data_IF_362889392058
#
_entry.id   IF_362889392058
#
_cell.length_a   1.000
_cell.length_b   1.000
_cell.length_c   1.000
_cell.angle_alpha   90.00
_cell.angle_beta   90.00
_cell.angle_gamma   90.00
#
_symmetry.space_group_name_H-M   'P 1'
#
loop_
_entity.id
_entity.type
_entity.pdbx_description
1 polymer ?
#
# COMPACT_ATOMS: atom_id res chain seq x y z
N UNK A 1 70.84 -73.79 56.99
CA UNK A 1 69.56 -73.10 56.76
C UNK A 1 68.99 -72.43 57.75
N UNK A 2 68.90 -71.23 57.06
CA UNK A 2 68.02 -69.86 57.76
C UNK A 2 66.65 -70.50 58.62
N UNK A 3 66.44 -70.49 59.50
CA UNK A 3 65.05 -71.08 60.07
C UNK A 3 64.70 -69.72 60.99
N UNK A 4 63.13 -69.33 59.96
CA UNK A 4 62.38 -68.07 60.46
C UNK A 4 62.03 -68.11 61.62
N UNK A 5 61.86 -67.02 62.27
CA UNK A 5 61.47 -67.48 63.87
C UNK A 5 59.96 -67.00 63.47
N UNK A 6 59.60 -67.68 64.52
CA UNK A 6 58.04 -67.30 64.51
C UNK A 6 57.23 -65.97 64.24
N UNK A 7 57.82 -64.91 65.24
CA UNK A 7 57.25 -63.60 64.54
C UNK A 7 57.47 -62.74 63.10
N UNK A 8 58.81 -63.40 62.74
CA UNK A 8 59.08 -62.99 61.39
C UNK A 8 57.98 -63.95 60.45
N UNK A 9 57.32 -65.13 60.65
CA UNK A 9 56.43 -65.86 60.19
C UNK A 9 55.08 -65.05 59.94
N UNK A 10 54.93 -64.56 60.98
CA UNK A 10 53.98 -63.85 61.32
C UNK A 10 53.52 -62.24 60.59
N UNK A 11 54.81 -61.75 60.43
CA UNK A 11 54.66 -60.53 59.78
C UNK A 11 54.73 -61.01 58.66
N UNK A 12 55.39 -61.77 57.95
CA UNK A 12 54.90 -62.11 56.56
C UNK A 12 53.71 -62.20 55.93
N UNK A 13 53.13 -63.24 56.97
CA UNK A 13 51.34 -63.14 56.70
C UNK A 13 50.86 -62.01 56.68
N UNK A 14 51.04 -61.52 57.79
CA UNK A 14 49.67 -60.13 57.72
C UNK A 14 50.80 -59.12 57.18
N UNK A 15 51.83 -59.03 55.97
CA UNK A 15 52.43 -57.82 55.43
C UNK A 15 51.40 -58.62 53.91
N UNK A 16 51.28 -60.28 53.87
CA UNK A 16 50.65 -60.50 52.60
C UNK A 16 48.96 -60.42 52.29
N UNK A 17 48.46 -60.06 53.73
CA UNK A 17 47.90 -59.81 54.13
C UNK A 17 46.96 -58.96 53.22
N UNK A 18 47.76 -58.00 54.48
CA UNK A 18 47.82 -56.22 53.97
C UNK A 18 47.26 -56.20 52.34
N UNK A 19 48.94 -56.70 52.21
CA UNK A 19 48.78 -56.54 50.93
C UNK A 19 47.73 -56.92 49.73
N UNK A 20 47.07 -57.97 49.50
CA UNK A 20 45.86 -59.19 49.24
C UNK A 20 44.51 -57.62 49.44
N UNK A 21 44.67 -57.10 50.76
CA UNK A 21 43.27 -56.24 50.90
C UNK A 21 43.67 -54.84 50.28
N UNK A 22 44.81 -54.77 50.20
CA UNK A 22 44.95 -53.28 49.40
C UNK A 22 45.12 -53.18 47.78
N UNK A 23 45.16 -54.75 47.63
CA UNK A 23 44.90 -54.90 46.00
C UNK A 23 43.41 -55.27 45.91
N UNK A 24 42.40 -55.74 46.73
CA UNK A 24 41.65 -55.69 46.13
C UNK A 24 40.60 -54.96 46.49
N UNK A 25 40.92 -53.12 47.32
CA UNK A 25 40.25 -52.11 47.62
C UNK A 25 40.85 -51.36 46.31
N UNK A 26 42.42 -51.37 45.63
CA UNK A 26 42.46 -51.04 44.34
C UNK A 26 41.56 -51.32 43.24
N UNK A 27 41.47 -52.76 43.40
CA UNK A 27 40.47 -53.22 41.86
C UNK A 27 38.98 -52.34 42.40
N UNK A 28 38.78 -52.37 43.41
CA UNK A 28 36.98 -51.86 43.66
C UNK A 28 37.05 -50.62 43.52
N UNK A 29 38.23 -49.61 43.48
CA UNK A 29 38.22 -48.73 43.16
C UNK A 29 38.33 -47.62 42.01
N UNK A 30 39.12 -49.35 41.00
CA UNK A 30 39.25 -49.25 39.50
C UNK A 30 38.06 -49.32 38.97
N UNK A 31 37.06 -50.33 39.36
CA UNK A 31 35.44 -50.63 39.07
C UNK A 31 34.98 -49.69 38.98
N UNK A 32 34.76 -49.01 40.41
CA UNK A 32 33.61 -48.16 40.59
C UNK A 32 34.50 -46.47 39.65
N UNK A 33 35.87 -46.81 39.18
CA UNK A 33 35.91 -45.12 38.44
C UNK A 33 35.93 -45.90 36.85
N UNK A 34 35.87 -46.88 36.72
CA UNK A 34 35.63 -47.50 35.11
C UNK A 34 34.30 -47.29 34.97
N UNK A 35 33.25 -47.47 36.05
CA UNK A 35 31.92 -47.49 35.80
C UNK A 35 31.30 -45.70 36.28
N UNK A 36 31.64 -45.09 36.50
CA UNK A 36 31.80 -43.74 36.78
C UNK A 36 31.92 -43.43 35.62
N UNK A 37 33.15 -43.43 34.35
CA UNK A 37 33.68 -42.97 33.15
C UNK A 37 32.78 -43.17 32.31
N UNK A 38 32.17 -44.54 32.15
CA UNK A 38 31.84 -45.05 31.56
C UNK A 38 30.25 -44.50 31.50
N UNK A 39 29.41 -44.12 32.93
CA UNK A 39 28.63 -43.25 32.80
C UNK A 39 28.43 -41.65 32.60
N UNK A 40 29.21 -41.11 32.92
CA UNK A 40 29.74 -39.98 32.36
C UNK A 40 30.33 -39.61 31.33
N UNK A 41 30.40 -40.34 30.44
CA UNK A 41 30.37 -41.07 28.93
C UNK A 41 29.32 -40.79 28.25
N UNK A 42 28.31 -41.81 28.69
CA UNK A 42 27.11 -42.32 28.41
C UNK A 42 26.04 -41.13 28.27
N UNK A 43 26.14 -40.72 29.51
CA UNK A 43 25.79 -38.86 29.75
C UNK A 43 25.98 -37.91 28.81
N UNK A 44 27.41 -37.43 28.75
CA UNK A 44 27.71 -36.63 27.48
C UNK A 44 27.35 -36.82 26.09
N UNK A 45 27.26 -38.07 26.22
CA UNK A 45 26.73 -38.07 24.47
C UNK A 45 25.30 -37.92 24.22
N UNK A 46 24.30 -38.77 24.96
CA UNK A 46 23.27 -38.21 25.05
C UNK A 46 23.10 -36.60 25.10
N UNK A 47 23.57 -35.83 25.96
CA UNK A 47 23.42 -34.76 25.90
C UNK A 47 24.45 -33.74 24.76
N UNK A 48 25.13 -34.11 23.96
CA UNK A 48 26.00 -33.67 22.44
C UNK A 48 25.14 -34.16 21.46
N UNK A 49 24.48 -35.41 21.43
CA UNK A 49 23.52 -35.82 20.34
C UNK A 49 22.54 -34.20 20.67
N UNK A 50 21.58 -34.61 21.45
CA UNK A 50 20.61 -33.53 21.61
C UNK A 50 21.20 -32.12 21.47
N UNK A 51 21.68 -31.92 21.97
CA UNK A 51 22.66 -30.38 21.67
C UNK A 51 22.89 -30.37 19.78
N UNK A 52 23.09 -31.14 19.39
CA UNK A 52 23.17 -31.32 18.21
C UNK A 52 22.17 -31.60 17.09
N UNK A 53 21.28 -32.23 17.81
CA UNK A 53 19.79 -32.26 16.77
C UNK A 53 19.27 -30.74 16.96
N UNK A 54 19.64 -30.48 18.32
CA UNK A 54 19.15 -28.93 18.91
C UNK A 54 19.35 -28.01 17.55
N UNK A 55 20.77 -27.74 17.16
CA UNK A 55 21.32 -27.21 16.67
C UNK A 55 21.14 -27.33 15.08
N UNK A 56 20.90 -28.30 14.71
CA UNK A 56 20.16 -28.57 12.97
C UNK A 56 18.62 -28.30 13.25
N UNK A 57 17.67 -28.36 14.42
CA UNK A 57 16.55 -27.95 14.34
C UNK A 57 16.30 -26.23 14.10
N UNK A 58 17.68 -25.34 14.81
CA UNK A 58 17.47 -24.08 14.62
C UNK A 58 18.02 -23.73 13.24
N UNK A 59 19.05 -24.34 12.85
CA UNK A 59 19.48 -23.63 11.37
C UNK A 59 18.51 -24.47 10.85
N UNK A 60 17.13 -25.09 10.38
CA UNK A 60 16.33 -25.68 9.42
C UNK A 60 15.22 -24.34 9.89
N UNK A 61 15.06 -23.68 10.78
CA UNK A 61 14.17 -22.56 10.92
C UNK A 61 14.39 -21.61 10.89
N UNK A 62 15.99 -21.52 11.05
CA UNK A 62 16.18 -20.17 10.31
C UNK A 62 16.47 -20.04 8.62
N UNK A 63 16.25 -21.14 8.17
CA UNK A 63 16.42 -21.38 6.56
C UNK A 63 14.96 -21.73 5.90
N UNK A 64 14.25 -21.42 7.23
CA UNK A 64 12.67 -21.97 5.92
C UNK A 64 12.54 -20.05 6.34
N UNK A 65 12.80 -19.78 7.43
CA UNK A 65 12.65 -18.05 7.30
C UNK A 65 12.89 -17.33 6.60
N UNK A 66 14.51 -17.80 5.62
CA UNK A 66 14.79 -16.51 4.69
C UNK A 66 14.68 -17.15 3.61
N UNK A 67 14.56 -18.22 2.91
CA UNK A 67 14.87 -19.16 1.64
C UNK A 67 12.89 -19.28 1.41
N UNK A 68 12.42 -19.78 2.77
CA UNK A 68 10.51 -19.85 2.61
C UNK A 68 9.84 -19.09 3.16
N UNK A 69 9.64 -18.07 2.74
CA UNK A 69 8.82 -16.97 3.50
C UNK A 69 7.25 -17.16 3.69
N UNK A 70 7.28 -17.92 2.91
CA UNK A 70 5.34 -18.70 2.63
C UNK A 70 5.35 -19.55 3.15
N UNK A 71 5.82 -20.64 3.30
CA UNK A 71 5.75 -21.84 4.69
C UNK A 71 5.42 -21.40 6.00
N UNK A 72 5.82 -20.69 6.57
CA UNK A 72 5.43 -19.71 8.03
C UNK A 72 4.47 -19.04 7.69
N UNK A 73 3.19 -19.38 8.00
CA UNK A 73 2.06 -18.27 7.50
C UNK A 73 1.74 -17.03 8.53
N UNK A 74 2.43 -16.43 8.91
CA UNK A 74 2.69 -15.42 9.35
C UNK A 74 1.83 -14.50 8.42
N UNK A 75 0.59 -14.68 8.23
CA UNK A 75 -0.55 -13.97 8.04
C UNK A 75 -0.35 -12.75 8.44
N UNK A 76 0.76 -11.76 8.62
CA UNK A 76 0.18 -10.61 8.45
C UNK A 76 -0.09 -10.50 6.92
N UNK A 77 -0.86 -10.75 6.43
CA UNK A 77 -1.96 -10.34 5.43
C UNK A 77 -2.64 -9.59 6.01
N UNK A 78 -2.53 -7.94 5.66
CA UNK A 78 -3.38 -6.70 5.90
C UNK A 78 -4.63 -7.12 5.89
N UNK A 79 -5.45 -7.12 7.10
CA UNK A 79 -6.83 -6.93 7.21
C UNK A 79 -7.18 -5.41 6.30
N UNK A 80 -7.16 -5.84 5.10
CA UNK A 80 -8.05 -4.67 4.32
C UNK A 80 -9.11 -4.69 4.91
N UNK A 81 -9.37 -3.15 5.75
CA UNK A 81 -10.50 -2.74 5.97
C UNK A 81 -11.64 -2.34 5.37
N UNK A 82 -13.12 -2.68 5.54
CA UNK A 82 -13.87 -2.37 4.65
C UNK A 82 -14.03 -1.31 3.41
N UNK A 83 -13.39 -1.88 2.44
CA UNK A 83 -13.60 -0.70 1.10
C UNK A 83 -11.87 -0.65 0.93
N UNK A 84 -10.81 -1.66 1.06
CA UNK A 84 -9.60 -1.73 0.29
C UNK A 84 -9.83 -2.72 -0.42
N UNK A 85 -9.34 -2.53 -2.01
CA UNK A 85 -9.25 -3.27 -2.93
C UNK A 85 -8.26 -3.42 -3.43
N UNK A 86 -7.47 -4.57 -3.39
CA UNK A 86 -6.35 -4.58 -4.34
C UNK A 86 -6.30 -4.34 -5.36
N UNK A 87 -5.71 -3.24 -6.05
CA UNK A 87 -5.52 -3.05 -7.74
C UNK A 87 -4.20 -3.22 -8.05
N UNK A 88 -4.13 -4.04 -9.10
CA UNK A 88 -2.74 -4.00 -9.88
C UNK A 88 -2.49 -2.55 -10.42
N UNK A 89 -1.22 -2.16 -10.01
CA UNK A 89 -0.15 -0.94 -10.62
C UNK A 89 -0.98 -0.71 -11.74
N UNK A 90 -1.18 -1.79 -12.63
CA UNK A 90 -1.39 -1.40 -14.36
C UNK A 90 -2.93 -0.65 -14.17
N UNK A 91 -3.76 -1.01 -13.45
CA UNK A 91 -4.81 -0.22 -13.78
C UNK A 91 -5.05 0.77 -12.83
N UNK A 92 -4.28 1.47 -12.10
CA UNK A 92 -4.09 2.68 -11.31
C UNK A 92 -3.43 3.38 -12.73
N UNK A 93 -2.38 2.67 -13.14
CA UNK A 93 -2.05 3.77 -14.54
C UNK A 93 -2.91 3.83 -15.47
N UNK A 94 -3.77 3.03 -15.77
CA UNK A 94 -4.78 3.18 -16.46
C UNK A 94 -5.58 4.17 -16.29
N UNK A 95 -6.14 3.92 -15.08
CA UNK A 95 -7.31 5.28 -14.64
C UNK A 95 -6.50 6.30 -14.15
N UNK A 96 -5.67 7.18 -14.10
CA UNK A 96 -4.75 8.11 -14.07
C UNK A 96 -4.09 8.82 -15.40
N UNK A 97 -4.36 8.13 -16.46
CA UNK A 97 -4.02 8.12 -17.34
C UNK A 97 -5.65 8.64 -18.24
N UNK A 98 -6.31 8.01 -17.89
CA UNK A 98 -8.20 8.24 -18.39
C UNK A 98 -8.60 9.33 -17.65
N UNK A 99 -7.94 9.52 -16.52
CA UNK A 99 -8.58 10.82 -15.29
C UNK A 99 -7.86 11.97 -16.30
N UNK A 100 -6.38 12.02 -16.87
CA UNK A 100 -5.45 13.41 -17.03
C UNK A 100 -6.45 13.59 -18.81
N UNK A 101 -6.43 12.21 -19.79
CA UNK A 101 -7.42 12.39 -20.54
C UNK A 101 -8.70 13.13 -20.94
N UNK A 102 -9.13 12.99 -19.85
CA UNK A 102 -10.51 13.90 -19.59
C UNK A 102 -10.61 15.18 -18.90
N UNK A 103 -9.78 15.28 -18.17
CA UNK A 103 -9.41 16.34 -17.75
C UNK A 103 -8.90 17.62 -18.99
N UNK A 104 -8.09 16.37 -19.32
CA UNK A 104 -7.37 17.71 -21.00
C UNK A 104 -8.67 17.63 -21.84
N UNK A 105 -9.75 17.21 -22.08
CA UNK A 105 -10.74 17.15 -22.87
C UNK A 105 -11.75 18.34 -22.60
N UNK A 106 -12.14 18.30 -20.81
CA UNK A 106 -12.43 19.27 -20.39
C UNK A 106 -12.08 20.63 -20.05
N UNK A 107 -10.51 20.70 -19.96
CA UNK A 107 -9.94 21.85 -20.40
C UNK A 107 -9.55 22.42 -21.55
N UNK A 108 -9.97 21.29 -22.33
CA UNK A 108 -10.55 21.75 -23.93
C UNK A 108 -12.19 22.39 -24.17
N UNK A 109 -13.01 21.86 -23.05
CA UNK A 109 -14.14 22.72 -23.39
C UNK A 109 -13.80 24.48 -23.06
N UNK A 110 -13.24 24.99 -23.66
CA UNK A 110 -13.36 25.95 -23.32
C UNK A 110 -14.40 26.88 -22.37
N UNK A 111 -13.93 27.12 -21.46
CA UNK A 111 -14.88 28.51 -20.42
C UNK A 111 -15.54 29.21 -21.49
N UNK A 112 -16.35 29.78 -21.62
CA UNK A 112 -17.02 30.76 -22.69
C UNK A 112 -16.55 31.81 -22.89
N UNK A 113 -16.45 32.39 -21.78
CA UNK A 113 -14.97 33.53 -21.01
C UNK A 113 -13.65 33.87 -21.49
N UNK A 114 -12.95 32.16 -22.47
CA UNK A 114 -12.06 32.39 -23.11
C UNK A 114 -12.12 32.72 -24.62
N UNK A 115 -13.14 32.72 -25.36
CA UNK A 115 -13.10 32.90 -26.58
C UNK A 115 -12.75 34.50 -27.17
N UNK A 116 -12.12 35.00 -27.83
CA UNK A 116 -11.88 36.25 -28.41
C UNK A 116 -13.15 37.21 -29.20
N UNK A 117 -13.89 36.07 -30.06
CA UNK A 117 -14.82 35.69 -30.89
C UNK A 117 -15.83 34.92 -31.00
N UNK A 118 -16.99 34.61 -30.31
CA UNK A 118 -18.48 33.87 -30.58
C UNK A 118 -19.46 34.40 -30.61
N UNK A 119 -20.59 33.30 -30.90
CA UNK A 119 -22.20 34.02 -31.52
C UNK A 119 -22.59 33.44 -29.96
N UNK A 120 -24.08 34.52 -30.02
CA UNK A 120 -24.64 34.04 -28.28
C UNK A 120 -26.21 34.81 -28.69
N UNK A 121 -27.01 33.66 -28.24
CA UNK A 121 -28.65 34.19 -28.01
C UNK A 121 -28.83 35.05 -27.49
N UNK A 122 -28.87 36.22 -27.39
CA UNK A 122 -29.47 37.83 -26.73
C UNK A 122 -30.89 37.10 -26.11
N UNK A 123 -31.40 37.04 -25.27
CA UNK A 123 -32.52 37.06 -24.82
C UNK A 123 -33.48 37.99 -25.06
N UNK A 124 -32.90 39.43 -23.85
CA UNK A 124 -33.14 40.62 -23.92
C UNK A 124 -32.17 41.59 -23.21
N UNK A 125 -32.52 43.03 -22.98
CA UNK A 125 -31.66 44.23 -22.76
C UNK A 125 -32.85 44.39 -21.68
N UNK A 126 -32.47 44.59 -20.23
CA UNK A 126 -33.14 44.83 -18.88
C UNK A 126 -32.79 46.02 -18.03
N UNK A 127 -33.24 47.28 -17.62
CA UNK A 127 -32.60 48.52 -16.70
C UNK A 127 -32.86 48.28 -15.30
N UNK A 128 -33.84 47.22 -15.10
CA UNK A 128 -34.26 47.31 -13.74
C UNK A 128 -34.55 45.50 -13.49
N UNK A 129 -34.53 44.69 -14.58
CA UNK A 129 -34.13 43.12 -14.10
C UNK A 129 -32.70 42.64 -14.20
N UNK A 130 -31.80 42.34 -12.97
CA UNK A 130 -30.74 42.27 -12.79
C UNK A 130 -30.86 41.04 -11.72
N UNK A 131 -31.60 39.57 -11.99
CA UNK A 131 -31.61 38.47 -11.11
C UNK A 131 -30.89 37.33 -12.06
N UNK A 132 -29.63 36.78 -11.37
CA UNK A 132 -28.86 35.89 -12.33
C UNK A 132 -29.66 34.62 -12.18
N UNK A 133 -29.56 34.13 -13.69
CA UNK A 133 -30.28 33.45 -13.88
C UNK A 133 -29.76 32.09 -13.83
N UNK A 134 -28.41 31.69 -13.13
CA UNK A 134 -27.63 30.84 -13.15
C UNK A 134 -27.21 30.54 -12.26
N UNK A 135 -26.29 29.39 -11.53
CA UNK A 135 -25.21 29.14 -10.57
C UNK A 135 -24.10 29.99 -11.17
N UNK A 136 -23.03 30.30 -9.97
CA UNK A 136 -21.71 30.81 -10.49
C UNK A 136 -20.68 29.51 -11.31
N UNK A 137 -21.08 28.38 -11.06
CA UNK A 137 -20.31 27.16 -12.08
C UNK A 137 -20.78 26.99 -12.92
N UNK A 138 -21.98 27.49 -13.26
CA UNK A 138 -23.30 26.44 -14.58
C UNK A 138 -23.45 27.78 -15.16
N UNK A 139 -22.72 28.72 -16.17
CA UNK A 139 -22.25 29.56 -17.20
C UNK A 139 -23.28 29.79 -18.49
N UNK A 140 -24.38 29.01 -18.52
CA UNK A 140 -25.26 28.79 -19.40
C UNK A 140 -25.95 30.50 -19.80
N UNK A 141 -26.14 31.05 -19.30
CA UNK A 141 -26.49 32.59 -19.06
C UNK A 141 -25.02 33.39 -18.89
N UNK A 142 -24.99 34.38 -19.97
CA UNK A 142 -24.19 35.36 -19.27
C UNK A 142 -24.78 36.78 -19.16
N UNK A 143 -24.55 37.29 -18.46
CA UNK A 143 -24.95 38.60 -18.07
C UNK A 143 -24.02 39.83 -17.34
N UNK A 144 -24.32 40.85 -19.34
CA UNK A 144 -23.05 41.74 -19.28
C UNK A 144 -23.83 43.02 -18.99
N UNK A 145 -23.20 43.96 -18.41
CA UNK A 145 -23.75 45.26 -18.55
C UNK A 145 -23.42 46.51 -19.47
N UNK A 146 -24.37 46.58 -20.38
CA UNK A 146 -23.76 47.72 -21.26
C UNK A 146 -24.68 49.01 -21.13
N UNK A 147 -23.80 50.01 -21.15
CA UNK A 147 -24.78 51.15 -20.89
C UNK A 147 -26.25 51.30 -19.96
N UNK A 148 -26.50 50.98 -18.57
CA UNK A 148 -27.08 50.43 -17.68
C UNK A 148 -28.47 49.83 -18.16
N UNK A 149 -27.84 48.60 -18.99
CA UNK A 149 -28.88 47.41 -19.13
C UNK A 149 -27.87 46.14 -18.99
N UNK A 150 -28.90 45.67 -18.24
CA UNK A 150 -28.00 43.99 -18.00
C UNK A 150 -28.56 43.24 -19.33
N UNK A 151 -28.03 42.92 -19.84
CA UNK A 151 -27.85 41.98 -20.91
C UNK A 151 -27.94 40.19 -20.57
N UNK A 152 -28.81 39.79 -21.10
CA UNK A 152 -29.02 38.41 -21.01
C UNK A 152 -28.86 37.81 -22.25
N UNK A 153 -27.70 36.46 -22.28
CA UNK A 153 -27.20 36.05 -23.55
C UNK A 153 -27.04 34.49 -22.90
N UNK A 154 -27.77 33.64 -23.75
CA UNK A 154 -28.02 32.21 -23.47
C UNK A 154 -26.68 31.41 -24.53
N UNK A 155 -26.02 30.77 -24.33
CA UNK A 155 -25.48 29.91 -25.13
C UNK A 155 -24.00 30.64 -25.42
N UNK A 156 -22.75 30.17 -25.86
CA UNK A 156 -21.59 30.46 -26.70
C UNK A 156 -21.41 29.90 -27.90
N UNK A 157 -21.35 30.22 -28.70
CA UNK A 157 -21.28 28.78 -30.14
C UNK A 157 -19.99 30.04 -31.08
N UNK A 158 -19.51 28.87 -31.50
CA UNK A 158 -18.24 29.32 -32.22
C UNK A 158 -19.00 29.59 -34.25
N UNK A 159 -19.94 29.27 -34.53
CA UNK A 159 -21.06 29.27 -34.98
C UNK A 159 -22.43 30.47 -35.40
N UNK A 160 -22.75 31.32 -36.20
CA UNK A 160 -24.03 32.15 -36.57
C UNK A 160 -25.03 30.61 -36.62
N UNK A 161 -24.82 29.49 -37.33
CA UNK A 161 -25.53 28.50 -37.55
C UNK A 161 -26.37 27.44 -36.69
N UNK A 162 -25.36 27.78 -35.79
CA UNK A 162 -25.18 26.97 -33.72
C UNK A 162 -26.15 27.53 -33.33
N UNK A 163 -25.69 28.56 -32.87
CA UNK A 163 -26.51 29.94 -32.45
C UNK A 163 -27.82 30.23 -33.25
N UNK A 164 -28.36 30.43 -34.43
CA UNK A 164 -29.75 29.90 -34.84
C UNK A 164 -30.45 28.77 -34.33
N UNK A 165 -29.99 27.94 -34.33
CA UNK A 165 -30.74 26.55 -33.97
C UNK A 165 -30.92 26.72 -32.52
N UNK A 166 -30.46 27.65 -32.11
CA UNK A 166 -30.79 27.69 -30.90
C UNK A 166 -31.69 28.84 -30.56
N UNK A 167 -31.87 29.93 -31.40
CA UNK A 167 -33.09 30.52 -31.12
C UNK A 167 -34.48 30.01 -31.65
N UNK A 168 -34.39 28.86 -32.62
CA UNK A 168 -35.22 28.62 -33.43
C UNK A 168 -36.28 27.95 -31.66
N UNK A 169 -35.12 27.39 -30.72
CA UNK A 169 -35.95 26.29 -29.68
C UNK A 169 -36.24 27.83 -28.67
N UNK A 170 -35.46 29.01 -28.59
CA UNK A 170 -36.11 29.54 -27.65
C UNK A 170 -37.54 30.70 -28.09
N UNK A 171 -36.93 30.64 -29.91
CA UNK A 171 -38.20 31.36 -29.94
C UNK A 171 -39.50 30.55 -29.57
N UNK A 172 -39.82 29.28 -29.80
CA UNK A 172 -40.75 28.27 -29.10
C UNK A 172 -41.34 28.25 -27.95
N UNK A 173 -40.15 28.70 -27.13
CA UNK A 173 -40.00 28.69 -25.67
C UNK A 173 -40.92 30.53 -25.06
N UNK A 174 -41.48 30.76 -26.06
CA UNK A 174 -41.65 32.70 -26.53
C UNK A 174 -40.93 33.84 -25.93
N UNK A 175 -39.47 33.52 -26.35
CA UNK A 175 -38.85 34.39 -26.58
C UNK A 175 -38.55 35.28 -27.65
N UNK A 176 -40.02 35.63 -28.06
CA UNK A 176 -39.98 35.90 -29.70
C UNK A 176 -39.36 36.86 -30.25
N UNK A 177 -38.56 38.09 -29.09
CA UNK A 177 -37.74 38.97 -30.01
C UNK A 177 -35.83 38.61 -29.13
N UNK A 178 -36.08 37.55 -28.89
CA UNK A 178 -34.49 37.06 -28.90
C UNK A 178 -33.76 37.07 -30.33
N UNK A 179 -32.58 37.11 -30.35
CA UNK A 179 -31.87 37.52 -31.58
C UNK A 179 -30.07 37.00 -31.24
N UNK A 180 -29.39 36.32 -32.36
CA UNK A 180 -27.98 36.00 -32.52
C UNK A 180 -26.97 37.35 -32.51
N UNK A 181 -26.68 36.86 -31.42
CA UNK A 181 -25.71 38.52 -31.35
C UNK A 181 -24.04 38.19 -31.77
N UNK A 182 -23.46 38.43 -32.44
CA UNK A 182 -21.98 38.53 -32.40
C UNK A 182 -20.99 38.96 -31.90
N UNK A 183 -20.44 38.73 -30.90
CA UNK A 183 -19.37 39.43 -29.83
C UNK A 183 -17.67 39.09 -30.02
N UNK A 184 -17.10 40.06 -29.64
CA UNK A 184 -15.68 40.40 -29.98
C UNK A 184 -14.81 41.14 -28.58
N UNK A 185 -14.32 40.63 -27.95
CA UNK A 185 -13.76 40.65 -26.67
C UNK A 185 -14.88 41.33 -25.90
N UNK A 186 -15.92 40.85 -25.78
CA UNK A 186 -16.60 40.78 -24.60
C UNK A 186 -17.72 41.57 -25.36
N UNK A 187 -17.48 42.55 -26.28
CA UNK A 187 -18.13 43.26 -26.92
C UNK A 187 -19.39 43.35 -28.03
N UNK A 188 -20.24 43.57 -27.89
CA UNK A 188 -21.29 43.17 -29.48
C UNK A 188 -20.95 43.98 -30.57
N UNK A 189 -20.38 43.27 -31.58
CA UNK A 189 -20.41 43.80 -32.56
C UNK A 189 -21.58 44.34 -33.47
N UNK A 190 -21.68 45.40 -34.17
CA UNK A 190 -22.92 45.76 -34.61
C UNK A 190 -22.77 45.05 -36.03
N UNK A 191 -24.23 44.24 -35.92
CA UNK A 191 -24.55 43.43 -36.81
C UNK A 191 -25.27 44.51 -37.85
N UNK A 192 -25.10 44.56 -39.26
CA UNK A 192 -25.54 45.47 -40.19
C UNK A 192 -27.04 44.91 -40.47
N UNK A 193 -28.06 45.09 -39.89
CA UNK A 193 -29.46 45.01 -40.17
C UNK A 193 -29.88 46.47 -40.08
#
# INVERSE_FOLDING_TARGET
MPILTEEELQAIVNKETEAKVKIEEKNKTIIELAEEKKDLKSQKRGFLASTVILAILFLVLLFTVIFQPNLINTNNGTQLEEGEQIVETSSIENYNNRITELESQVSMSTSPLNLNEFYAVQLGAFKKFNIKLSSDDYSVVHNANFRDFNLFTLGVFETEAEAEKLLEIVAKLDFKDAFVGYYKNGERVKSNY
#
